data_IF_820804603961
#
_entry.id   IF_820804603961
#
_cell.length_a   1.000
_cell.length_b   1.000
_cell.length_c   1.000
_cell.angle_alpha   90.00
_cell.angle_beta   90.00
_cell.angle_gamma   90.00
#
_symmetry.space_group_name_H-M   'P 1'
#
loop_
_entity.id
_entity.type
_entity.pdbx_description
1 polymer ?
#
# COMPACT_ATOMS: atom_id res chain seq x y z
N UNK A 1 -0.12 -25.28 -20.85
CA UNK A 1 -1.45 -24.26 -20.96
C UNK A 1 -1.06 -22.86 -21.04
N UNK A 2 -1.66 -22.37 -21.72
CA UNK A 2 -0.69 -20.95 -22.64
C UNK A 2 -1.32 -19.72 -21.55
N UNK A 3 -2.34 -19.70 -20.78
CA UNK A 3 -2.83 -18.54 -19.66
C UNK A 3 -1.39 -18.81 -18.67
N UNK A 4 -1.72 -20.12 -17.80
CA UNK A 4 -0.62 -20.30 -17.04
C UNK A 4 1.25 -19.55 -17.52
N UNK A 5 1.25 -19.80 -18.43
CA UNK A 5 2.65 -19.40 -19.08
C UNK A 5 2.54 -18.21 -19.13
N UNK A 6 1.74 -17.42 -19.84
CA UNK A 6 1.50 -16.05 -20.23
C UNK A 6 1.62 -15.01 -18.72
N UNK A 7 0.86 -15.67 -17.56
CA UNK A 7 1.36 -15.33 -16.17
C UNK A 7 2.62 -15.57 -15.70
N UNK A 8 3.01 -16.85 -15.69
CA UNK A 8 4.28 -17.09 -15.23
C UNK A 8 5.67 -16.39 -15.76
N UNK A 9 4.91 -15.92 -17.08
CA UNK A 9 6.30 -15.40 -17.67
C UNK A 9 5.80 -13.82 -17.53
N UNK A 10 4.89 -13.25 -16.59
CA UNK A 10 4.67 -11.61 -16.55
C UNK A 10 5.37 -11.37 -16.04
N UNK A 11 6.15 -10.04 -16.03
CA UNK A 11 6.96 -9.35 -15.68
C UNK A 11 6.10 -9.00 -14.29
N UNK A 12 6.46 -8.79 -12.75
CA UNK A 12 6.31 -8.45 -11.57
C UNK A 12 5.79 -6.92 -11.37
N UNK A 13 6.39 -5.89 -12.34
CA UNK A 13 6.23 -4.21 -12.77
C UNK A 13 5.03 -4.02 -13.38
N UNK A 14 4.52 -5.28 -14.77
CA UNK A 14 3.61 -4.70 -15.37
C UNK A 14 1.98 -5.58 -15.30
N UNK A 15 2.16 -6.23 -14.39
CA UNK A 15 0.99 -7.08 -13.55
C UNK A 15 -0.19 -6.16 -13.57
N UNK A 16 -1.11 -5.87 -14.48
CA UNK A 16 -2.18 -5.82 -14.06
C UNK A 16 -3.32 -6.42 -13.05
N UNK A 17 -3.20 -6.09 -11.95
CA UNK A 17 -4.01 -6.96 -10.89
C UNK A 17 -5.55 -7.06 -11.00
N UNK A 18 -6.07 -6.00 -11.55
CA UNK A 18 -7.30 -5.81 -12.09
C UNK A 18 -8.29 -7.45 -13.15
N UNK A 19 -7.26 -6.91 -14.03
CA UNK A 19 -7.33 -8.06 -15.25
C UNK A 19 -7.17 -9.47 -14.55
N UNK A 20 -6.02 -9.30 -14.21
CA UNK A 20 -5.81 -10.86 -13.58
C UNK A 20 -6.76 -11.50 -12.39
N UNK A 21 -7.25 -10.38 -11.75
CA UNK A 21 -8.74 -10.97 -10.32
C UNK A 21 -10.14 -11.54 -11.40
N UNK A 22 -9.79 -10.73 -12.77
CA UNK A 22 -11.38 -11.13 -13.69
C UNK A 22 -10.75 -12.52 -13.81
N UNK A 23 -9.78 -12.65 -14.79
CA UNK A 23 -9.42 -13.80 -15.52
C UNK A 23 -9.23 -14.91 -14.37
N UNK A 24 -8.92 -14.91 -12.99
CA UNK A 24 -9.26 -15.97 -12.36
C UNK A 24 -10.33 -16.26 -11.71
N UNK A 25 -11.50 -15.17 -11.62
CA UNK A 25 -12.75 -15.80 -11.65
C UNK A 25 -13.74 -16.36 -12.64
N UNK A 26 -13.42 -16.45 -14.03
CA UNK A 26 -13.53 -17.07 -14.85
C UNK A 26 -12.74 -18.52 -14.93
N UNK A 27 -11.83 -18.54 -14.82
CA UNK A 27 -11.15 -19.94 -14.25
C UNK A 27 -11.76 -20.54 -13.55
N UNK A 28 -12.33 -20.06 -11.81
CA UNK A 28 -12.66 -20.71 -11.46
C UNK A 28 -14.60 -20.90 -11.20
N UNK A 29 -14.66 -20.38 -12.43
CA UNK A 29 -16.23 -20.83 -12.88
C UNK A 29 -16.17 -21.87 -13.64
N UNK A 30 -14.96 -21.92 -14.83
CA UNK A 30 -14.53 -23.05 -15.60
C UNK A 30 -14.43 -24.31 -14.91
N UNK A 31 -13.35 -24.36 -13.63
CA UNK A 31 -13.05 -25.33 -12.90
C UNK A 31 -14.38 -25.89 -12.48
N UNK A 32 -15.14 -24.78 -11.56
CA UNK A 32 -16.18 -25.71 -10.80
C UNK A 32 -17.07 -26.20 -11.90
N UNK A 33 -17.79 -25.80 -13.16
CA UNK A 33 -18.37 -26.17 -13.69
C UNK A 33 -17.30 -27.68 -14.73
N UNK A 34 -16.43 -27.76 -14.95
CA UNK A 34 -15.89 -29.47 -14.81
C UNK A 34 -15.98 -30.04 -14.14
N UNK A 35 -16.03 -29.42 -13.19
CA UNK A 35 -16.17 -30.27 -11.87
C UNK A 35 -17.64 -31.27 -11.60
N UNK A 36 -18.35 -30.30 -12.04
CA UNK A 36 -19.59 -31.31 -12.09
C UNK A 36 -20.01 -31.68 -13.68
N UNK A 37 -19.09 -31.35 -14.56
CA UNK A 37 -19.55 -32.32 -15.84
C UNK A 37 -19.06 -33.44 -16.09
N UNK A 38 -17.59 -33.69 -15.31
CA UNK A 38 -16.76 -34.73 -15.28
C UNK A 38 -16.38 -34.98 -13.78
N UNK A 39 -17.25 -35.20 -12.88
CA UNK A 39 -16.80 -36.20 -11.20
C UNK A 39 -15.38 -37.20 -11.51
N UNK A 40 -14.54 -36.63 -10.85
CA UNK A 40 -13.28 -38.01 -10.56
C UNK A 40 -12.15 -37.66 -11.57
N UNK A 41 -12.57 -37.07 -12.13
CA UNK A 41 -11.00 -36.32 -13.41
C UNK A 41 -10.03 -35.81 -12.92
N UNK A 42 -9.11 -36.96 -12.72
CA UNK A 42 -7.42 -36.17 -12.77
C UNK A 42 -7.08 -34.60 -12.79
N UNK A 43 -7.24 -34.62 -14.30
CA UNK A 43 -7.38 -33.08 -14.92
C UNK A 43 -7.58 -31.92 -14.54
N UNK A 44 -9.05 -32.55 -13.94
CA UNK A 44 -9.94 -31.14 -13.26
C UNK A 44 -9.79 -31.08 -11.68
N UNK A 45 -9.12 -32.02 -11.37
CA UNK A 45 -8.16 -31.64 -9.74
C UNK A 45 -7.22 -31.28 -9.70
N UNK A 46 -6.46 -30.93 -10.75
CA UNK A 46 -4.97 -30.23 -11.01
C UNK A 46 -5.61 -28.68 -11.48
N UNK A 47 -6.59 -29.02 -12.04
CA UNK A 47 -6.99 -27.40 -12.73
C UNK A 47 -7.37 -26.32 -11.66
N UNK A 48 -7.80 -27.43 -10.66
CA UNK A 48 -8.72 -26.48 -9.12
C UNK A 48 -7.29 -25.70 -8.77
N UNK A 49 -6.58 -27.17 -8.42
CA UNK A 49 -5.44 -27.31 -7.66
C UNK A 49 -4.50 -25.86 -7.92
N UNK A 50 -4.35 -25.34 -9.13
CA UNK A 50 -3.80 -24.76 -9.91
C UNK A 50 -4.50 -23.16 -9.91
N UNK A 51 -5.96 -23.31 -9.74
CA UNK A 51 -6.49 -22.13 -9.72
C UNK A 51 -6.54 -21.28 -8.09
N UNK A 52 -7.01 -22.28 -7.02
CA UNK A 52 -6.74 -22.07 -5.88
C UNK A 52 -4.80 -21.24 -5.58
N UNK A 53 -4.47 -22.11 -6.44
CA UNK A 53 -2.47 -21.37 -6.03
C UNK A 53 -2.26 -20.16 -6.31
N UNK A 54 -3.54 -19.72 -7.65
CA UNK A 54 -3.40 -18.60 -7.81
C UNK A 54 -4.08 -17.17 -7.34
N UNK A 55 -5.20 -17.70 -7.22
CA UNK A 55 -6.42 -17.13 -5.98
C UNK A 55 -5.88 -16.73 -4.89
N UNK A 56 -5.10 -18.17 -3.86
CA UNK A 56 -4.46 -17.25 -2.87
C UNK A 56 -2.70 -16.33 -2.48
N UNK A 57 -2.59 -16.99 -4.01
CA UNK A 57 -1.60 -15.80 -4.29
C UNK A 57 -1.72 -14.17 -4.92
N UNK A 58 -2.82 -14.24 -5.27
CA UNK A 58 -3.29 -12.72 -5.97
C UNK A 58 -3.12 -11.50 -4.43
N UNK A 59 -3.94 -12.17 -3.47
CA UNK A 59 -3.59 -10.93 -2.72
C UNK A 59 -2.20 -10.62 -1.97
N UNK A 60 -1.01 -11.64 -1.87
CA UNK A 60 0.43 -11.37 -2.38
C UNK A 60 0.38 -10.07 -2.63
N UNK A 61 0.56 -10.45 -4.22
CA UNK A 61 0.67 -9.42 -5.37
C UNK A 61 0.25 -8.08 -5.13
N UNK A 62 -0.94 -7.99 -4.66
CA UNK A 62 -2.02 -6.82 -4.27
C UNK A 62 -1.17 -5.79 -3.15
N UNK A 63 -0.24 -6.99 -2.42
CA UNK A 63 0.44 -6.05 -1.02
C UNK A 63 1.52 -5.62 -1.74
N UNK A 64 2.16 -6.44 -2.16
CA UNK A 64 3.48 -5.71 -2.61
C UNK A 64 3.77 -5.01 -3.98
N UNK A 65 2.38 -4.94 -4.61
CA UNK A 65 2.20 -3.65 -5.61
C UNK A 65 1.61 -2.69 -4.90
N UNK A 66 1.64 -2.43 -3.18
CA UNK A 66 1.49 -0.97 -2.84
C UNK A 66 2.57 0.00 -2.49
N UNK A 67 2.05 0.96 -3.16
CA UNK A 67 3.19 2.24 -3.31
C UNK A 67 3.49 2.92 -2.04
N UNK A 68 2.82 2.44 -0.85
CA UNK A 68 2.76 3.04 0.30
C UNK A 68 4.33 2.31 1.23
N UNK A 69 4.74 0.81 0.26
CA UNK A 69 5.84 0.46 1.17
C UNK A 69 6.78 0.67 0.74
N UNK A 70 8.05 0.88 1.87
CA UNK A 70 9.41 1.76 1.79
C UNK A 70 10.50 0.31 2.32
N UNK A 71 11.35 1.29 2.31
CA UNK A 71 12.34 0.18 2.41
C UNK A 71 12.58 -0.86 3.68
N UNK A 72 11.72 0.03 5.01
CA UNK A 72 11.89 -0.92 6.17
C UNK A 72 10.61 -1.89 5.76
N UNK A 73 9.77 -1.83 5.41
CA UNK A 73 8.84 -3.00 5.15
C UNK A 73 9.41 -4.10 4.17
N UNK A 74 10.17 -3.56 3.19
CA UNK A 74 10.70 -4.51 2.38
C UNK A 74 11.53 -5.26 3.21
N UNK A 75 12.49 -4.66 3.77
CA UNK A 75 13.74 -5.69 4.82
C UNK A 75 12.37 -6.73 5.44
N UNK A 76 11.58 -6.16 6.28
CA UNK A 76 10.82 -7.38 7.26
C UNK A 76 10.02 -8.64 5.99
N UNK A 77 9.68 -7.78 4.74
CA UNK A 77 9.38 -8.49 4.17
C UNK A 77 9.98 -9.80 4.02
N UNK A 78 11.58 -9.47 3.14
CA UNK A 78 12.55 -10.35 2.77
C UNK A 78 12.82 -11.28 4.27
N UNK A 79 12.98 -10.64 4.99
CA UNK A 79 13.52 -11.48 6.67
C UNK A 79 12.57 -12.62 6.67
N UNK A 80 10.78 -12.28 6.34
CA UNK A 80 9.70 -13.05 6.58
C UNK A 80 9.56 -14.51 5.07
N UNK A 81 10.36 -14.20 4.24
CA UNK A 81 10.62 -14.96 3.04
C UNK A 81 11.59 -15.48 3.41
N UNK A 82 12.79 -15.18 3.80
CA UNK A 82 13.86 -15.91 3.85
C UNK A 82 15.10 -15.37 2.80
N UNK A 83 14.07 -14.83 1.58
CA UNK A 83 14.82 -14.31 0.32
C UNK A 83 14.93 -12.74 0.08
N UNK A 84 15.36 -12.38 -1.08
CA UNK A 84 15.44 -10.43 -1.53
C UNK A 84 14.45 -11.15 -2.30
N UNK A 85 13.45 -10.03 -2.36
CA UNK A 85 12.40 -9.43 -3.41
C UNK A 85 13.35 -8.74 -4.61
N UNK A 86 13.95 -9.38 -5.50
CA UNK A 86 13.87 -8.17 -6.30
C UNK A 86 12.65 -7.67 -7.61
N UNK A 87 12.24 -6.95 -7.10
CA UNK A 87 11.10 -6.89 -7.77
C UNK A 87 10.84 -5.86 -9.24
N UNK A 88 12.16 -4.71 -8.97
CA UNK A 88 13.09 -3.78 -9.83
C UNK A 88 13.45 -4.98 -10.90
N UNK A 89 13.71 -6.33 -10.61
CA UNK A 89 14.85 -6.88 -11.74
C UNK A 89 13.52 -7.32 -12.85
N UNK A 90 14.07 -7.56 -14.07
CA UNK A 90 13.36 -7.52 -15.16
C UNK A 90 12.88 -9.17 -15.56
N UNK A 91 13.70 -9.68 -14.64
CA UNK A 91 13.43 -11.14 -14.59
C UNK A 91 12.39 -11.58 -13.42
N UNK A 92 12.05 -10.91 -12.71
CA UNK A 92 11.20 -11.19 -11.47
C UNK A 92 9.72 -11.02 -11.99
N UNK A 93 9.18 -12.63 -12.33
CA UNK A 93 7.91 -12.86 -12.51
C UNK A 93 6.89 -13.40 -11.55
N UNK A 94 5.83 -13.29 -12.04
CA UNK A 94 4.71 -13.95 -10.85
C UNK A 94 4.86 -15.31 -10.99
N UNK A 95 5.47 -16.15 -12.00
CA UNK A 95 5.88 -17.78 -11.48
C UNK A 95 7.03 -17.76 -10.28
N UNK A 96 8.05 -16.76 -10.74
CA UNK A 96 9.15 -17.05 -9.61
C UNK A 96 8.56 -16.76 -8.37
N UNK A 97 7.67 -15.89 -8.21
CA UNK A 97 6.95 -15.48 -6.84
C UNK A 97 6.10 -16.62 -6.53
N UNK A 98 5.41 -17.58 -7.30
CA UNK A 98 4.67 -18.41 -6.47
C UNK A 98 5.43 -19.98 -6.60
N UNK A 99 6.48 -20.14 -7.16
CA UNK A 99 7.48 -20.91 -7.05
C UNK A 99 8.31 -20.58 -5.14
N UNK A 100 8.49 -19.78 -4.95
CA UNK A 100 9.35 -19.19 -3.61
C UNK A 100 7.84 -18.96 -3.01
N UNK A 101 7.04 -19.75 -2.97
CA UNK A 101 5.95 -20.48 -2.24
C UNK A 101 5.24 -19.46 -1.13
N UNK A 102 5.21 -17.83 -1.47
CA UNK A 102 4.75 -16.92 -0.90
C UNK A 102 3.34 -16.98 -0.48
N UNK A 103 2.33 -17.52 -1.30
CA UNK A 103 1.14 -17.89 -0.67
C UNK A 103 0.71 -18.71 0.99
N UNK A 104 2.34 -19.09 1.48
CA UNK A 104 2.53 -19.58 2.95
C UNK A 104 2.37 -17.90 4.04
N UNK A 105 2.64 -17.23 3.71
CA UNK A 105 2.95 -15.85 4.01
C UNK A 105 1.88 -14.61 3.97
N UNK A 106 0.61 -15.09 3.23
CA UNK A 106 -0.11 -14.09 2.96
C UNK A 106 -0.46 -13.17 3.70
N UNK A 107 -0.76 -13.94 4.82
CA UNK A 107 -1.51 -13.06 5.94
C UNK A 107 -0.31 -12.22 6.60
N UNK A 108 0.56 -12.56 6.22
CA UNK A 108 1.61 -11.65 7.35
C UNK A 108 2.18 -10.44 6.05
N UNK A 109 2.37 -10.72 4.83
CA UNK A 109 3.06 -9.87 3.45
C UNK A 109 1.54 -8.60 4.02
N UNK A 110 0.28 -9.21 4.19
CA UNK A 110 -1.20 -8.68 3.98
C UNK A 110 -0.70 -7.10 5.36
N UNK A 111 -0.67 -7.67 6.30
CA UNK A 111 -0.36 -7.16 7.52
C UNK A 111 0.52 -5.80 7.57
N UNK A 112 1.88 -6.23 7.46
CA UNK A 112 2.96 -5.11 6.51
C UNK A 112 2.73 -4.13 5.71
N UNK A 113 1.83 -4.54 4.49
CA UNK A 113 1.41 -3.21 3.70
C UNK A 113 0.20 -3.30 4.04
N UNK A 114 -0.52 -3.35 5.09
CA UNK A 114 -1.84 -2.39 5.72
C UNK A 114 -1.33 -1.70 6.71
N UNK A 115 -0.08 -2.05 6.98
CA UNK A 115 0.76 -0.88 8.14
C UNK A 115 1.34 0.12 7.22
N UNK A 116 2.03 -0.13 6.02
CA UNK A 116 2.54 0.61 5.27
C UNK A 116 1.44 1.80 4.80
N UNK A 117 0.17 1.50 4.42
CA UNK A 117 -0.87 2.18 3.81
C UNK A 117 -1.18 3.29 4.96
N UNK A 118 -1.32 2.60 5.87
CA UNK A 118 -1.75 3.30 7.48
C UNK A 118 -0.15 4.58 7.81
N UNK A 119 0.26 4.24 7.82
CA UNK A 119 1.62 4.87 8.00
C UNK A 119 1.99 6.26 7.38
N UNK A 120 1.30 5.61 5.25
CA UNK A 120 1.42 6.70 4.65
C UNK A 120 0.04 7.61 4.70
N UNK A 121 -0.80 7.40 5.02
CA UNK A 121 -2.18 8.48 5.24
C UNK A 121 -1.86 9.02 6.48
N UNK A 122 -0.76 9.28 7.65
CA UNK A 122 -0.43 9.94 8.65
C UNK A 122 0.59 10.96 8.45
N UNK A 123 1.75 10.62 7.24
CA UNK A 123 2.03 11.17 6.54
C UNK A 123 1.87 11.97 5.44
N UNK A 124 0.67 11.85 4.90
CA UNK A 124 0.05 12.70 4.32
C UNK A 124 -0.91 13.73 5.06
N UNK A 125 -1.12 13.20 6.21
CA UNK A 125 -2.08 14.10 7.04
C UNK A 125 -0.69 15.09 7.65
N UNK A 126 0.08 14.97 8.21
CA UNK A 126 1.27 15.76 8.82
C UNK A 126 1.76 16.80 7.77
N UNK A 127 1.88 16.30 6.50
CA UNK A 127 2.51 16.73 5.44
C UNK A 127 1.66 18.35 4.87
N UNK A 128 -0.14 17.71 4.89
CA UNK A 128 -1.11 18.27 4.72
C UNK A 128 -0.56 19.52 5.73
N UNK A 129 -0.24 19.29 7.27
CA UNK A 129 -0.82 20.35 8.32
C UNK A 129 0.14 21.29 7.82
N UNK A 130 1.67 20.05 7.53
CA UNK A 130 3.02 21.51 7.61
C UNK A 130 2.93 22.45 6.12
N UNK A 131 2.24 22.11 5.19
CA UNK A 131 1.92 22.76 3.90
C UNK A 131 1.18 24.20 4.02
N UNK A 132 0.01 23.88 5.15
CA UNK A 132 -0.29 24.82 5.58
C UNK A 132 0.11 26.14 6.34
N UNK A 133 1.35 25.68 7.14
CA UNK A 133 1.69 26.41 8.35
C UNK A 133 3.17 27.19 7.14
N UNK A 134 3.71 26.64 5.84
CA UNK A 134 4.41 27.04 4.74
C UNK A 134 3.60 28.46 4.26
N UNK A 135 2.58 28.26 3.99
CA UNK A 135 1.86 29.58 3.17
C UNK A 135 1.27 30.41 4.07
N UNK A 136 1.04 29.96 5.63
CA UNK A 136 0.44 31.04 6.79
C UNK A 136 1.56 32.37 6.72
N UNK A 137 1.04 33.51 6.14
CA UNK A 137 1.06 34.72 6.58
C UNK A 137 0.76 35.81 7.85
N UNK A 138 1.62 35.77 8.64
CA UNK A 138 1.51 37.02 9.70
C UNK A 138 1.01 38.43 8.77
N UNK A 139 -0.21 39.10 9.32
CA UNK A 139 -0.57 40.31 8.64
C UNK A 139 0.06 41.48 9.65
N UNK A 140 1.00 42.34 9.23
CA UNK A 140 1.46 43.18 9.87
C UNK A 140 1.02 44.20 9.57
N UNK A 141 0.75 45.12 10.22
CA UNK A 141 0.06 47.10 10.84
C UNK A 141 0.63 47.92 10.95
N UNK A 142 1.29 49.23 10.21
CA UNK A 142 2.48 49.85 11.59
C UNK A 142 1.41 50.88 12.82
N UNK A 143 1.92 50.78 13.84
CA UNK A 143 1.22 50.94 14.95
C UNK A 143 1.30 52.70 14.92
N UNK A 144 -0.15 53.25 14.42
CA UNK A 144 -0.13 54.90 14.35
C UNK A 144 0.98 55.74 13.67
N UNK A 145 1.03 56.51 13.90
CA UNK A 145 2.24 57.62 13.21
C UNK A 145 3.48 56.99 13.59
N UNK A 146 4.27 55.75 14.39
CA UNK A 146 5.11 55.55 14.27
C UNK A 146 6.21 54.96 13.85
N UNK A 147 7.32 55.84 13.34
CA UNK A 147 7.86 55.15 12.80
C UNK A 147 8.70 53.66 13.02
N UNK A 148 8.67 52.63 11.88
CA UNK A 148 9.48 51.56 12.20
C UNK A 148 8.76 50.95 13.53
N UNK A 149 7.62 51.27 14.29
CA UNK A 149 6.47 50.10 14.57
C UNK A 149 5.92 49.42 14.02
N UNK A 150 5.79 48.12 14.20
CA UNK A 150 4.44 47.23 13.81
C UNK A 150 3.90 46.21 14.78
N UNK A 151 2.57 46.06 14.41
CA UNK A 151 1.95 45.56 15.16
C UNK A 151 1.42 44.32 14.21
N UNK A 152 0.58 43.11 14.80
CA UNK A 152 0.15 41.90 13.99
C UNK A 152 -1.28 42.66 14.15
N UNK A 153 -1.63 42.35 12.77
CA UNK A 153 -3.10 42.60 12.22
C UNK A 153 -4.23 41.39 13.08
N UNK A 154 -5.15 41.09 12.38
CA UNK A 154 -6.14 40.38 12.88
C UNK A 154 -5.25 38.65 12.88
N UNK A 155 -5.56 37.74 13.89
CA UNK A 155 -4.76 36.75 14.17
C UNK A 155 -5.50 35.58 14.21
N UNK A 156 -7.43 36.01 14.24
CA UNK A 156 -7.93 34.70 14.48
C UNK A 156 -8.24 33.71 13.42
N UNK A 157 -7.43 34.11 12.21
CA UNK A 157 -7.97 32.75 11.05
C UNK A 157 -6.40 31.84 11.35
N UNK A 158 -5.28 32.75 11.75
CA UNK A 158 -3.96 31.92 12.43
C UNK A 158 -4.46 30.54 13.36
N UNK A 159 -5.01 31.28 14.65
CA UNK A 159 -5.71 30.56 16.01
C UNK A 159 -6.35 29.35 15.40
N UNK A 160 -7.48 29.69 14.19
CA UNK A 160 -8.42 29.03 13.88
C UNK A 160 -7.34 27.69 13.03
N UNK A 161 -6.71 28.25 12.75
CA UNK A 161 -5.64 26.65 11.88
C UNK A 161 -4.81 26.37 12.89
N UNK A 162 -4.05 27.10 13.80
CA UNK A 162 -3.30 26.74 14.97
C UNK A 162 -4.60 25.21 15.47
N UNK A 163 -5.94 25.11 15.93
CA UNK A 163 -6.38 24.70 16.58
C UNK A 163 -6.37 23.52 15.55
N UNK A 164 -7.18 23.57 14.21
CA UNK A 164 -7.32 22.40 13.16
C UNK A 164 -5.89 21.57 13.36
N UNK A 165 -4.61 22.45 13.22
CA UNK A 165 -3.58 21.86 13.30
C UNK A 165 -3.72 20.76 14.46
N UNK A 166 -3.60 21.28 15.41
CA UNK A 166 -3.74 20.72 17.18
C UNK A 166 -4.56 19.32 17.01
N UNK A 167 -5.30 19.61 16.44
CA UNK A 167 -6.32 17.87 16.42
C UNK A 167 -5.49 17.42 15.49
N UNK A 168 -5.36 17.49 14.23
CA UNK A 168 -4.42 16.45 13.45
C UNK A 168 -3.56 16.11 14.13
N UNK A 169 -2.40 16.80 14.65
CA UNK A 169 -1.51 16.23 15.14
C UNK A 169 -1.98 15.29 16.50
N UNK A 170 -2.73 15.74 16.76
CA UNK A 170 -3.21 14.77 18.21
C UNK A 170 -4.10 13.50 17.90
N UNK A 171 -4.29 13.56 17.05
CA UNK A 171 -5.22 12.57 16.36
C UNK A 171 -3.63 11.72 15.48
N UNK A 172 -2.70 11.69 14.44
CA UNK A 172 -1.53 11.49 14.08
C UNK A 172 -0.84 10.74 15.92
N UNK A 173 -0.79 11.39 16.65
CA UNK A 173 0.44 11.15 17.76
C UNK A 173 -0.70 9.77 18.25
N UNK A 174 -1.97 9.62 18.03
CA UNK A 174 -2.52 8.48 19.35
C UNK A 174 -2.90 7.58 18.20
N UNK A 175 -2.47 7.22 16.98
CA UNK A 175 -1.93 5.86 16.14
C UNK A 175 -0.98 5.06 16.78
N UNK A 176 -1.71 4.11 16.61
CA UNK A 176 -0.39 3.26 16.51
C UNK A 176 0.75 2.67 15.71
N UNK A 177 -0.07 3.57 14.44
CA UNK A 177 1.22 3.61 13.47
C UNK A 177 2.15 5.12 13.18
N UNK A 178 1.86 5.33 14.32
CA UNK A 178 2.86 6.88 14.19
C UNK A 178 4.26 6.65 14.38
N UNK A 179 4.78 5.29 14.45
CA UNK A 179 6.07 5.18 14.98
C UNK A 179 6.97 5.80 14.17
N UNK A 180 7.38 5.54 12.48
CA UNK A 180 7.77 6.07 12.00
C UNK A 180 8.14 7.80 11.84
N UNK A 181 6.68 8.60 12.08
CA UNK A 181 7.17 9.80 12.35
C UNK A 181 6.90 11.02 13.31
N UNK A 182 7.29 9.94 14.48
CA UNK A 182 6.76 9.79 15.94
C UNK A 182 7.94 11.41 16.20
N UNK A 183 9.29 11.38 15.42
CA UNK A 183 10.24 12.25 15.79
C UNK A 183 9.71 13.90 15.14
N UNK A 184 8.55 13.66 14.07
CA UNK A 184 8.52 14.80 13.70
C UNK A 184 7.35 15.74 14.44
N UNK A 185 6.30 14.89 15.02
CA UNK A 185 5.19 14.98 15.29
C UNK A 185 5.32 15.34 16.77
#
# INVERSE_FOLDING_TARGET
DKLSKVWNDTQFSEIDVETIQKEIQVYNKVALQSEKAMPENPVVFQLKDVVINFKNTMPVVLALRNKALKERHWTKINELIGQTLELDNEDFTLGRLLEMGVGQYTEDIQDISGKATAELALEEMLDKAKGVWQDTQLTVLSYKDSKDVFILGGVDEVIATLEDSLVTISTIAGSRYVGPIRDEV
#
